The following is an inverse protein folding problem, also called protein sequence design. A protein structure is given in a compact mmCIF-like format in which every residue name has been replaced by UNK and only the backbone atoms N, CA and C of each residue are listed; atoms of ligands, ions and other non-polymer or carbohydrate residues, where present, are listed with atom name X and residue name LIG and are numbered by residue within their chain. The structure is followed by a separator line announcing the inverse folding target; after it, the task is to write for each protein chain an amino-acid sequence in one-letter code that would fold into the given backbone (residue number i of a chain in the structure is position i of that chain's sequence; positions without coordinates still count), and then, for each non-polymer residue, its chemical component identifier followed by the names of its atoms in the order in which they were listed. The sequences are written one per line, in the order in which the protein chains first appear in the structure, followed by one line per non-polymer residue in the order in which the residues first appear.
data_IF_582680417354
#
_entry.id   IF_582680417354
#
_cell.length_a   1.000
_cell.length_b   1.000
_cell.length_c   1.000
_cell.angle_alpha   90.00
_cell.angle_beta   90.00
_cell.angle_gamma   90.00
#
_symmetry.space_group_name_H-M   'P 1'
#
loop_
_entity.id
_entity.type
_entity.pdbx_description
1 polymer ?
#
# COMPACT_ATOMS: atom_id res chain seq x y z
N UNK A 1 -3.97 8.89 -21.69
CA UNK A 1 -5.40 8.31 -21.89
C UNK A 1 -6.50 9.03 -22.22
N UNK A 2 -7.12 8.55 -22.88
CA UNK A 2 -8.59 9.75 -24.36
C UNK A 2 -10.20 9.47 -23.53
N UNK A 3 -10.97 10.21 -22.83
CA UNK A 3 -12.16 9.74 -22.65
C UNK A 3 -12.74 10.63 -23.71
N UNK A 4 -13.28 9.80 -24.41
CA UNK A 4 -14.07 10.49 -25.80
C UNK A 4 -16.09 10.64 -25.13
N UNK A 5 -16.78 11.79 -24.98
CA UNK A 5 -18.45 11.88 -24.98
C UNK A 5 -18.77 11.65 -26.13
N UNK A 6 -19.58 10.54 -26.68
CA UNK A 6 -20.09 10.27 -27.70
C UNK A 6 -21.73 10.43 -28.19
N UNK A 7 -22.11 11.15 -29.46
CA UNK A 7 -23.42 11.86 -28.80
C UNK A 7 -24.26 10.47 -29.93
N UNK A 8 -25.80 10.63 -30.49
CA UNK A 8 -26.21 10.16 -31.23
C UNK A 8 -25.43 9.52 -32.34
N UNK A 9 -25.58 8.64 -32.80
CA UNK A 9 -25.28 8.28 -34.13
C UNK A 9 -23.60 8.51 -34.78
N UNK A 10 -22.91 8.21 -33.29
CA UNK A 10 -21.36 7.60 -32.86
C UNK A 10 -20.47 9.21 -33.01
N UNK A 11 -21.27 10.56 -32.97
CA UNK A 11 -20.66 11.85 -33.75
C UNK A 11 -19.90 11.98 -32.00
N UNK A 12 -18.70 12.38 -32.43
CA UNK A 12 -18.13 12.88 -30.93
C UNK A 12 -18.32 14.40 -30.83
N UNK A 13 -18.88 14.20 -29.48
CA UNK A 13 -19.11 15.83 -29.09
C UNK A 13 -18.37 16.23 -28.11
N UNK A 14 -16.97 15.27 -27.47
CA UNK A 14 -15.98 16.11 -26.74
C UNK A 14 -15.19 15.21 -26.63
N UNK A 15 -13.62 15.53 -26.92
CA UNK A 15 -12.58 14.51 -26.69
C UNK A 15 -11.91 14.71 -25.66
N UNK A 16 -11.13 14.88 -24.41
CA UNK A 16 -10.52 15.03 -23.58
C UNK A 16 -9.27 14.03 -23.60
N UNK A 17 -8.06 14.90 -24.16
CA UNK A 17 -7.05 13.88 -24.53
C UNK A 17 -6.14 14.23 -23.08
N UNK A 18 -5.73 13.23 -21.83
CA UNK A 18 -5.33 13.51 -20.81
C UNK A 18 -3.90 13.08 -21.05
N UNK A 19 -2.95 14.03 -21.30
CA UNK A 19 -1.61 13.86 -20.84
C UNK A 19 -0.90 13.79 -19.71
N UNK A 20 -0.38 12.89 -19.75
CA UNK A 20 0.01 11.76 -18.61
C UNK A 20 -0.07 12.79 -17.40
N UNK A 21 -0.64 11.55 -16.20
CA UNK A 21 -0.81 12.21 -14.37
C UNK A 21 0.14 12.42 -14.05
N UNK A 22 1.95 11.92 -14.55
CA UNK A 22 2.91 11.99 -14.48
C UNK A 22 3.50 13.43 -14.01
N UNK A 23 2.39 14.16 -15.07
CA UNK A 23 3.34 15.77 -14.77
C UNK A 23 2.70 16.93 -14.01
N UNK A 24 1.45 16.11 -13.86
CA UNK A 24 0.24 17.32 -12.83
C UNK A 24 0.61 17.13 -11.47
N UNK A 25 1.23 16.32 -11.15
CA UNK A 25 1.55 16.10 -9.31
C UNK A 25 0.42 15.68 -8.71
N UNK A 26 -0.23 14.89 -9.48
CA UNK A 26 -1.45 14.32 -8.93
C UNK A 26 -1.42 12.57 -8.78
N UNK A 27 -0.77 12.16 -7.24
CA UNK A 27 -0.92 10.70 -7.06
C UNK A 27 -1.76 9.92 -7.32
N UNK A 28 -1.22 9.42 -8.25
CA UNK A 28 -2.27 7.88 -8.96
C UNK A 28 -1.77 6.56 -7.49
N UNK A 29 -3.36 7.12 -6.60
CA UNK A 29 -3.47 6.17 -5.84
C UNK A 29 -3.61 4.62 -6.43
N UNK A 30 -4.26 4.32 -7.29
CA UNK A 30 -4.33 2.94 -7.97
C UNK A 30 -2.42 2.46 -7.65
N UNK A 31 -1.93 3.55 -9.07
CA UNK A 31 -0.71 2.62 -9.02
C UNK A 31 0.44 2.51 -7.73
N UNK A 32 0.21 3.49 -6.70
CA UNK A 32 0.80 2.96 -5.65
C UNK A 32 0.10 2.05 -4.97
N UNK A 33 -1.15 1.89 -4.81
CA UNK A 33 -1.39 0.14 -4.43
C UNK A 33 -1.35 -0.59 -4.81
N UNK A 34 -1.11 -0.83 -6.29
CA UNK A 34 -0.53 -1.78 -6.91
C UNK A 34 1.35 -2.04 -6.44
N UNK A 35 1.88 -1.31 -6.37
CA UNK A 35 3.50 -0.92 -6.13
C UNK A 35 3.21 -1.33 -4.90
N UNK A 36 2.32 -0.81 -3.70
CA UNK A 36 2.51 -1.74 -2.32
C UNK A 36 1.92 -3.13 -1.95
N UNK A 37 1.31 -3.30 -2.86
CA UNK A 37 0.70 -5.14 -2.80
C UNK A 37 -0.69 -4.90 -2.09
N UNK A 38 -1.55 -3.62 -1.81
CA UNK A 38 -2.78 -3.37 -1.37
C UNK A 38 -3.89 -3.23 -1.31
N UNK A 39 -4.60 -3.73 -1.01
CA UNK A 39 -6.19 -3.15 -1.64
C UNK A 39 -6.73 -1.72 -1.37
N UNK A 40 -7.12 -1.06 -2.53
CA UNK A 40 -7.47 0.34 -2.47
C UNK A 40 -8.28 0.61 -1.15
N UNK A 41 -9.44 -0.22 -1.43
CA UNK A 41 -10.49 0.51 -0.09
C UNK A 41 -9.52 0.44 1.46
N UNK A 42 -8.95 -0.97 1.54
CA UNK A 42 -8.38 -0.93 2.70
C UNK A 42 -6.71 0.10 2.85
N UNK A 43 -6.11 0.40 2.07
CA UNK A 43 -5.77 1.47 1.89
C UNK A 43 -6.12 2.88 1.98
N UNK A 44 -7.19 3.34 1.46
CA UNK A 44 -8.29 4.19 1.81
C UNK A 44 -8.60 4.53 2.85
N UNK A 45 -9.60 3.27 3.71
CA UNK A 45 -9.38 3.40 5.01
C UNK A 45 -8.42 3.69 6.14
N UNK A 46 -7.35 3.13 5.65
CA UNK A 46 -6.27 3.51 6.56
C UNK A 46 -5.72 5.27 6.54
N UNK A 47 -5.59 5.84 5.13
CA UNK A 47 -5.78 7.15 5.29
C UNK A 47 -6.34 7.91 6.16
N UNK A 48 -7.80 6.91 5.78
CA UNK A 48 -8.82 7.91 6.56
C UNK A 48 -8.45 7.99 8.34
N UNK A 49 -7.66 6.95 8.98
CA UNK A 49 -7.85 7.47 10.14
C UNK A 49 -6.38 7.58 10.23
N UNK A 50 -5.32 7.51 9.62
CA UNK A 50 -3.72 8.07 10.17
C UNK A 50 -3.02 9.43 9.57
N UNK A 51 -4.16 9.93 8.30
CA UNK A 51 -3.26 10.29 7.31
C UNK A 51 -2.43 9.68 6.40
N UNK A 52 -2.46 10.47 5.12
CA UNK A 52 -1.49 9.79 4.26
C UNK A 52 -0.52 9.33 4.53
N UNK A 53 0.37 10.45 4.94
CA UNK A 53 2.00 10.16 4.72
C UNK A 53 2.38 8.82 5.83
N UNK A 54 1.12 8.47 6.96
CA UNK A 54 1.94 7.35 8.07
C UNK A 54 1.28 6.30 7.48
N UNK A 55 -0.17 6.34 6.61
CA UNK A 55 -0.55 4.78 5.98
C UNK A 55 0.69 4.61 4.65
N UNK A 56 1.47 5.21 3.83
CA UNK A 56 2.08 5.23 3.07
C UNK A 56 3.77 4.16 3.84
N UNK A 57 3.68 5.13 4.75
CA UNK A 57 4.92 4.48 5.24
C UNK A 57 4.60 3.19 6.07
N UNK A 58 3.22 3.08 6.87
CA UNK A 58 3.24 1.41 7.04
C UNK A 58 2.82 0.43 6.20
N UNK A 59 2.49 1.22 5.05
CA UNK A 59 2.19 0.18 3.65
C UNK A 59 3.49 -0.45 3.31
N UNK A 60 4.39 0.91 3.31
CA UNK A 60 5.90 0.66 2.43
C UNK A 60 6.89 -0.25 3.53
N UNK A 61 6.82 -0.10 4.88
CA UNK A 61 7.26 -1.42 5.73
C UNK A 61 7.07 -2.56 5.77
N UNK A 62 5.30 -3.28 5.56
CA UNK A 62 5.11 -4.24 5.65
C UNK A 62 5.09 -5.07 3.95
N UNK A 63 5.39 -3.94 2.69
CA UNK A 63 5.90 -4.81 1.79
C UNK A 63 7.52 -5.00 2.02
N UNK A 64 8.34 -4.23 2.47
CA UNK A 64 9.75 -4.80 2.85
C UNK A 64 9.50 -5.88 3.62
N UNK A 65 9.04 -6.40 4.90
CA UNK A 65 9.01 -7.31 5.39
C UNK A 65 8.93 -8.24 4.90
N UNK A 66 7.73 -8.42 3.62
CA UNK A 66 7.22 -9.69 2.92
C UNK A 66 8.04 -9.77 1.83
N UNK A 67 8.84 -9.09 1.11
CA UNK A 67 9.97 -9.29 0.34
C UNK A 67 11.85 -9.57 1.19
N UNK A 68 11.60 -9.60 2.36
CA UNK A 68 12.84 -9.67 3.12
C UNK A 68 12.12 -11.32 3.31
N UNK A 69 11.12 -11.51 3.52
CA UNK A 69 10.44 -12.77 3.75
C UNK A 69 10.06 -13.69 2.81
N UNK A 70 9.92 -13.22 1.50
CA UNK A 70 9.98 -14.12 0.34
C UNK A 70 11.51 -14.38 -0.34
N UNK A 71 13.06 -13.60 0.45
CA UNK A 71 13.95 -14.11 -0.13
C UNK A 71 14.72 -14.91 0.72
N UNK A 72 13.81 -15.36 2.17
CA UNK A 72 14.60 -15.93 3.30
C UNK A 72 14.51 -17.27 2.70
N UNK A 73 14.89 -18.20 2.68
CA UNK A 73 14.81 -19.95 2.46
C UNK A 73 14.29 -20.07 3.60
N UNK A 74 13.43 -21.25 3.54
CA UNK A 74 12.80 -22.28 4.59
C UNK A 74 13.18 -22.04 5.75
N UNK A 75 14.44 -22.20 6.12
CA UNK A 75 15.25 -22.26 7.48
C UNK A 75 15.37 -20.87 8.32
N UNK A 76 15.29 -19.53 7.18
CA UNK A 76 15.58 -18.50 7.99
C UNK A 76 14.14 -18.20 8.45
N UNK A 77 12.94 -18.45 7.80
CA UNK A 77 12.11 -17.97 7.82
C UNK A 77 11.06 -18.67 9.49
N UNK A 78 12.21 -19.93 9.91
CA UNK A 78 11.71 -20.92 11.31
C UNK A 78 12.33 -19.54 12.01
N UNK A 79 13.19 -19.35 12.08
CA UNK A 79 14.56 -18.50 13.19
C UNK A 79 14.02 -16.77 12.92
N UNK A 80 13.48 -16.37 12.22
CA UNK A 80 12.59 -14.96 12.73
C UNK A 80 11.26 -15.09 12.97
N UNK A 81 10.63 -16.17 12.80
CA UNK A 81 9.32 -16.37 13.54
C UNK A 81 9.51 -16.60 15.01
N UNK A 82 10.65 -17.95 15.83
CA UNK A 82 11.18 -17.73 16.80
C UNK A 82 11.27 -16.65 17.55
N UNK A 83 12.15 -15.73 16.80
CA UNK A 83 12.83 -14.46 17.68
C UNK A 83 11.32 -13.18 17.94
N UNK A 84 10.65 -13.31 17.04
CA UNK A 84 9.38 -12.85 16.66
C UNK A 84 8.62 -13.37 17.92
N UNK A 85 8.24 -14.34 18.54
CA UNK A 85 7.86 -14.85 19.54
C UNK A 85 8.62 -14.41 20.72
N UNK A 86 9.94 -14.60 20.91
CA UNK A 86 10.48 -14.34 21.75
C UNK A 86 10.20 -12.86 22.28
N UNK A 87 10.21 -11.80 21.53
CA UNK A 87 10.04 -10.56 21.49
C UNK A 87 8.73 -10.50 22.66
N UNK A 88 7.58 -11.12 21.96
CA UNK A 88 6.20 -11.00 22.64
C UNK A 88 6.01 -11.44 24.11
N UNK A 89 7.12 -12.19 24.37
CA UNK A 89 7.03 -12.69 25.98
C UNK A 89 7.60 -11.73 27.01
N UNK A 90 8.50 -11.08 26.28
CA UNK A 90 9.45 -9.93 27.15
C UNK A 90 8.63 -8.49 27.28
N UNK A 91 7.30 -8.32 26.46
CA UNK A 91 6.30 -7.22 26.28
C UNK A 91 5.20 -7.72 27.77
N UNK A 92 5.00 -9.17 27.25
CA UNK A 92 4.13 -9.19 28.64
C UNK A 92 4.98 -9.37 30.28
N UNK A 93 6.00 -9.26 30.69
CA UNK A 93 6.75 -9.34 32.10
C UNK A 93 6.57 -8.06 32.35
N UNK A 94 6.13 -6.72 31.75
CA UNK A 94 6.42 -5.16 32.22
C UNK A 94 5.20 -4.47 32.65
N UNK A 95 4.58 -5.67 32.93
CA UNK A 95 2.83 -4.75 33.17
C UNK A 95 2.69 -5.03 34.33
N UNK A 96 3.68 -5.22 35.41
CA UNK A 96 3.72 -5.54 36.69
C UNK A 96 4.86 -5.10 37.21
N UNK A 97 4.34 -3.51 37.81
CA UNK A 97 5.29 -3.41 39.43
C UNK A 97 5.09 -1.39 38.93
N UNK A 98 4.42 -1.62 39.32
CA UNK A 98 4.04 -0.28 40.77
C UNK A 98 2.66 1.04 40.78
#
# INVERSE_FOLDING_TARGET
MKIDIMGVAQTRLLSVSVKTLDDAGILNISGLCRKLGVKRSTFLSKVASSGLEQAILHYAALKKQRDVLATLSEKDAAAFLAACNAGNSASKTSSTKH
#
